data_IF_289217607155
#
_entry.id   IF_289217607155
#
_cell.length_a   1.000
_cell.length_b   1.000
_cell.length_c   1.000
_cell.angle_alpha   90.00
_cell.angle_beta   90.00
_cell.angle_gamma   90.00
#
_symmetry.space_group_name_H-M   'P 1'
#
loop_
_entity.id
_entity.type
_entity.pdbx_description
1 polymer ?
#
# COMPACT_ATOMS: atom_id res chain seq x y z
N UNK A 1 2.43 -3.53 -2.36
CA UNK A 1 3.84 -3.83 -1.65
C UNK A 1 3.91 -3.36 -3.03
N UNK A 2 5.38 -2.17 -2.82
CA UNK A 2 5.92 -1.67 -3.77
C UNK A 2 7.71 -1.44 -3.00
N UNK A 3 8.52 -1.46 -4.08
CA UNK A 3 10.00 -0.68 -3.94
C UNK A 3 10.24 -2.39 -2.87
N UNK A 4 9.65 -3.12 -2.83
CA UNK A 4 10.11 -4.85 -2.15
C UNK A 4 11.51 -5.41 -2.42
N UNK A 5 12.04 -5.37 -1.34
CA UNK A 5 13.64 -5.98 -1.51
C UNK A 5 13.11 -7.44 -0.75
N UNK A 6 12.40 -8.43 -1.70
CA UNK A 6 11.97 -9.54 -0.61
C UNK A 6 11.15 -9.55 0.35
N UNK A 7 10.98 -9.97 1.66
CA UNK A 7 9.58 -10.13 2.51
C UNK A 7 10.01 -8.87 3.53
N UNK A 8 11.35 -8.95 3.47
CA UNK A 8 11.63 -8.00 4.85
C UNK A 8 11.75 -6.38 4.83
N UNK A 9 11.95 -5.95 3.95
CA UNK A 9 12.59 -4.83 3.41
C UNK A 9 11.69 -3.88 2.42
N UNK A 10 11.11 -3.01 2.31
CA UNK A 10 9.98 -2.53 1.48
C UNK A 10 8.78 -1.09 2.26
N UNK A 11 8.19 -1.52 1.09
CA UNK A 11 6.76 -0.64 1.49
C UNK A 11 5.23 -1.13 0.76
N UNK A 12 4.36 -0.74 1.85
CA UNK A 12 2.94 -1.63 1.48
C UNK A 12 2.51 -0.23 1.56
N UNK A 13 1.10 -0.36 1.08
CA UNK A 13 0.02 0.57 0.55
C UNK A 13 -1.51 0.27 0.59
N UNK A 14 -2.60 0.64 1.89
CA UNK A 14 -3.74 -0.22 1.70
C UNK A 14 -4.17 0.37 2.53
N UNK A 15 -5.72 -0.80 3.09
CA UNK A 15 -5.91 -1.10 4.27
C UNK A 15 -5.28 -2.00 5.29
N UNK A 16 -5.32 -1.63 6.40
CA UNK A 16 -4.86 -2.15 7.66
C UNK A 16 -5.64 -2.56 8.75
N UNK A 17 -6.00 -2.03 9.66
CA UNK A 17 -7.05 -2.27 10.24
C UNK A 17 -8.16 -2.07 10.20
N UNK A 18 -9.45 -2.44 10.86
CA UNK A 18 -10.94 -1.57 10.93
C UNK A 18 -11.05 -0.33 10.24
N UNK A 19 -11.35 0.54 9.55
CA UNK A 19 -11.94 1.57 9.16
C UNK A 19 -10.10 2.71 9.14
N UNK A 20 -9.26 2.14 8.83
CA UNK A 20 -8.21 2.67 8.64
C UNK A 20 -7.37 2.15 7.10
N UNK A 21 -6.38 3.35 6.43
CA UNK A 21 -5.76 2.61 5.20
C UNK A 21 -4.43 3.62 5.77
N UNK A 22 -3.29 3.24 5.20
CA UNK A 22 -2.21 3.42 5.49
C UNK A 22 -1.06 3.16 4.78
N UNK A 23 0.49 3.84 4.78
CA UNK A 23 1.29 3.77 3.61
C UNK A 23 2.62 3.06 4.64
N UNK A 24 3.03 1.58 4.59
CA UNK A 24 3.75 1.11 5.91
C UNK A 24 5.06 1.25 4.83
N UNK A 25 6.30 1.25 5.87
CA UNK A 25 7.16 0.77 5.84
C UNK A 25 7.81 -0.64 6.36
N UNK A 26 8.56 -1.52 5.90
CA UNK A 26 8.88 -3.03 6.39
C UNK A 26 10.47 -2.36 6.49
N UNK A 27 10.74 -2.93 7.81
CA UNK A 27 12.59 -3.11 7.74
C UNK A 27 12.78 -3.94 8.81
N UNK A 28 12.62 -5.03 9.06
CA UNK A 28 12.66 -5.90 9.73
C UNK A 28 11.47 -5.74 10.99
N UNK A 29 9.96 -4.92 10.29
CA UNK A 29 9.15 -4.77 10.83
C UNK A 29 8.24 -3.83 10.50
N UNK A 30 6.98 -3.67 10.47
CA UNK A 30 6.23 -3.16 9.74
C UNK A 30 5.76 -2.30 10.63
N UNK A 31 5.92 -0.63 9.46
CA UNK A 31 5.67 0.66 11.12
C UNK A 31 4.82 1.31 9.92
N UNK A 32 4.21 2.02 10.27
CA UNK A 32 3.08 3.07 9.59
C UNK A 32 3.93 4.15 9.43
N UNK A 33 4.14 4.76 8.12
CA UNK A 33 4.46 6.36 7.70
C UNK A 33 3.43 7.44 7.09
N UNK A 34 2.52 6.53 7.13
CA UNK A 34 1.12 7.89 7.26
C UNK A 34 -0.57 7.10 7.28
N UNK A 35 -0.86 7.39 7.61
CA UNK A 35 -2.27 6.91 7.82
C UNK A 35 -3.47 8.17 7.85
N UNK A 36 -4.60 7.42 7.35
CA UNK A 36 -6.02 8.20 7.58
C UNK A 36 -6.87 7.08 7.81
N UNK A 37 -8.05 7.86 8.55
CA UNK A 37 -9.38 7.46 8.83
C UNK A 37 -10.06 6.69 7.46
N UNK A 38 -10.41 5.64 7.19
CA UNK A 38 -11.10 5.38 6.14
C UNK A 38 -12.14 4.24 6.42
N UNK A 39 -13.48 3.89 6.32
CA UNK A 39 -14.29 3.48 7.01
C UNK A 39 -14.92 2.66 5.15
N UNK A 40 -13.50 1.30 5.66
CA UNK A 40 -14.13 0.44 4.35
C UNK A 40 -14.62 -0.39 5.05
N UNK A 41 -15.19 -1.37 3.95
CA UNK A 41 -17.04 -2.34 3.73
C UNK A 41 -16.01 -4.11 3.86
N UNK A 42 -16.39 -4.72 4.18
CA UNK A 42 -16.72 -6.01 3.76
C UNK A 42 -17.24 -6.23 2.68
N UNK A 43 -16.28 -7.65 1.62
CA UNK A 43 -17.45 -7.47 0.72
C UNK A 43 -17.80 -6.50 -0.60
N UNK A 44 -17.11 -5.02 -0.12
CA UNK A 44 -17.16 -4.47 -1.48
C UNK A 44 -15.99 -4.27 -2.24
N UNK A 45 -16.35 -4.27 -3.61
CA UNK A 45 -14.73 -4.13 -4.43
C UNK A 45 -14.17 -2.89 -4.60
N UNK A 46 -13.05 -2.71 -4.17
CA UNK A 46 -12.36 -1.18 -4.37
C UNK A 46 -10.85 -1.51 -5.36
N UNK A 47 -10.98 -0.03 -5.79
CA UNK A 47 -10.22 0.28 -7.22
C UNK A 47 -9.28 0.66 -6.37
N UNK A 48 -7.39 0.14 -5.94
CA UNK A 48 -6.51 0.39 -4.79
C UNK A 48 -5.52 0.42 -6.23
N UNK A 49 -5.45 1.90 -5.75
CA UNK A 49 -4.45 2.69 -7.15
C UNK A 49 -2.78 3.29 -6.10
N UNK A 50 -1.80 3.22 -6.32
CA UNK A 50 -0.50 3.47 -5.81
C UNK A 50 0.71 3.88 -6.93
N UNK A 51 0.89 5.23 -6.82
CA UNK A 51 2.28 5.77 -7.39
C UNK A 51 2.77 6.25 -6.24
N UNK A 52 4.47 5.96 -6.78
CA UNK A 52 5.28 5.77 -5.86
C UNK A 52 6.76 6.64 -6.90
N UNK A 53 6.60 7.86 -7.01
CA UNK A 53 7.93 8.61 -7.77
C UNK A 53 8.63 9.24 -7.02
N UNK A 54 9.86 9.27 -6.78
CA UNK A 54 10.66 10.19 -6.10
C UNK A 54 10.81 9.25 -4.82
N UNK A 55 10.47 10.15 -4.06
CA UNK A 55 10.34 10.20 -2.24
C UNK A 55 9.23 9.98 -1.94
N UNK A 56 7.93 10.07 -2.87
CA UNK A 56 6.89 10.47 -2.47
C UNK A 56 6.20 9.09 -2.84
N UNK A 57 5.23 8.64 -2.19
CA UNK A 57 3.90 7.63 -2.48
C UNK A 57 2.36 8.23 -2.37
N UNK A 58 1.88 8.05 -2.68
CA UNK A 58 0.41 8.57 -3.38
C UNK A 58 -0.34 7.30 -3.01
N UNK A 59 -1.44 6.82 -2.09
CA UNK A 59 -2.48 6.12 -1.81
C UNK A 59 -3.71 6.71 -2.40
N UNK A 60 -3.95 5.90 -3.83
CA UNK A 60 -5.70 6.24 -4.05
C UNK A 60 -6.85 4.73 -3.41
N UNK A 61 -7.95 5.08 -3.41
CA UNK A 61 -8.99 4.38 -3.59
C UNK A 61 -10.22 4.93 -4.34
N UNK A 62 -10.86 4.33 -5.24
CA UNK A 62 -11.93 4.48 -6.32
C UNK A 62 -11.49 6.08 -7.06
N UNK A 63 -10.36 6.15 -6.93
CA UNK A 63 -9.73 7.45 -8.37
C UNK A 63 -9.51 8.70 -7.09
N UNK A 64 -10.06 8.34 -5.84
CA UNK A 64 -10.13 9.43 -4.85
C UNK A 64 -8.68 9.53 -4.13
N UNK A 65 -8.14 10.14 -3.64
CA UNK A 65 -6.29 10.24 -3.02
C UNK A 65 -6.63 10.41 -1.51
N UNK A 66 -6.42 9.63 -0.75
CA UNK A 66 -6.84 8.87 0.63
C UNK A 66 -5.47 9.60 1.32
N UNK A 67 -4.28 9.00 1.07
CA UNK A 67 -2.85 9.56 1.42
C UNK A 67 -1.51 10.16 0.57
N UNK A 68 -1.17 10.59 1.08
CA UNK A 68 0.75 10.70 0.82
C UNK A 68 1.21 10.58 1.82
N UNK A 69 2.43 10.35 1.74
CA UNK A 69 3.92 9.93 2.27
C UNK A 69 5.00 10.50 1.57
N UNK A 70 6.15 10.62 2.15
CA UNK A 70 7.45 11.56 1.67
C UNK A 70 8.36 10.37 2.79
N UNK A 71 9.56 10.58 2.21
CA UNK A 71 10.54 9.99 2.61
C UNK A 71 10.62 8.67 2.17
N UNK A 72 10.08 8.14 0.93
CA UNK A 72 10.14 6.59 0.32
C UNK A 72 11.75 6.58 -0.15
N UNK A 73 12.74 6.13 0.19
CA UNK A 73 14.02 6.18 0.30
C UNK A 73 14.54 4.57 -0.30
N UNK A 74 13.98 3.94 -0.69
CA UNK A 74 14.67 3.18 -1.24
C UNK A 74 14.24 3.72 -3.04
N UNK A 75 14.76 3.23 -4.06
CA UNK A 75 15.15 3.75 -5.45
C UNK A 75 14.05 2.89 -6.43
N UNK A 76 14.11 1.78 -6.03
CA UNK A 76 13.70 0.52 -6.67
C UNK A 76 13.37 -0.74 -5.57
N UNK A 77 12.44 -2.15 -6.73
CA UNK A 77 12.43 -3.07 -6.01
C UNK A 77 11.37 -3.48 -6.69
N UNK A 78 10.56 -4.93 -6.32
CA UNK A 78 9.60 -5.22 -6.67
C UNK A 78 8.09 -4.98 -6.15
N UNK A 79 7.15 -5.16 -6.94
CA UNK A 79 5.81 -4.42 -6.71
C UNK A 79 5.06 -6.10 -6.66
N UNK A 80 4.27 -6.12 -5.64
CA UNK A 80 3.26 -6.85 -5.25
C UNK A 80 2.28 -6.82 -4.39
N UNK A 81 1.18 -8.13 -3.67
CA UNK A 81 0.07 -7.98 -3.16
C UNK A 81 0.64 -8.57 -2.09
N UNK A 82 -0.71 -8.10 -1.04
CA UNK A 82 -0.03 -9.10 0.48
C UNK A 82 -1.46 -8.74 1.31
N UNK A 83 -1.51 -9.36 2.23
CA UNK A 83 -2.31 -9.17 3.47
C UNK A 83 -1.58 -8.99 4.83
N UNK A 84 -2.23 -8.42 5.54
CA UNK A 84 -2.16 -7.81 7.26
C UNK A 84 -1.88 -9.06 8.42
N UNK A 85 -2.96 -10.12 7.68
CA UNK A 85 -3.05 -11.37 8.56
C UNK A 85 -3.81 -12.37 7.64
N UNK A 86 -3.96 -13.20 8.52
CA UNK A 86 -5.12 -14.29 7.93
C UNK A 86 -6.27 -14.57 7.67
N UNK A 87 -6.85 -14.59 6.36
CA UNK A 87 -8.28 -14.99 6.00
C UNK A 87 -8.26 -14.70 4.07
N UNK A 88 -9.04 -14.38 4.20
CA UNK A 88 -9.73 -14.57 2.41
C UNK A 88 -9.70 -13.22 1.77
N UNK A 89 -9.14 -12.69 0.58
CA UNK A 89 -9.45 -11.85 -0.22
C UNK A 89 -8.71 -12.23 -1.69
N UNK A 90 -10.03 -11.31 -2.44
CA UNK A 90 -9.47 -11.53 -3.36
C UNK A 90 -9.11 -10.14 -4.55
N UNK A 91 -8.13 -10.63 -5.20
CA UNK A 91 -7.48 -9.23 -6.35
C UNK A 91 -8.02 -9.39 -8.03
N UNK A 92 -8.53 -8.28 -8.16
CA UNK A 92 -8.43 -8.92 -9.74
C UNK A 92 -8.14 -7.99 -10.26
N UNK A 93 -7.61 -7.80 -11.65
CA UNK A 93 -7.23 -6.96 -12.65
C UNK A 93 -5.78 -6.02 -12.16
N UNK A 94 -4.51 -6.99 -11.49
CA UNK A 94 -3.55 -6.12 -10.92
C UNK A 94 -2.40 -6.35 -12.12
N UNK A 95 -2.44 -4.72 -12.17
CA UNK A 95 -1.06 -4.03 -13.16
C UNK A 95 -0.32 -3.26 -12.31
N UNK A 96 0.59 -2.82 -13.08
CA UNK A 96 2.11 -2.29 -12.67
C UNK A 96 2.34 -1.46 -13.92
N UNK A 97 2.84 -0.34 -13.77
CA UNK A 97 3.62 0.22 -14.45
C UNK A 97 4.95 1.17 -13.98
N UNK A 98 5.92 0.85 -14.73
CA UNK A 98 7.18 1.84 -13.86
C UNK A 98 7.23 2.85 -14.69
N UNK A 99 7.46 4.07 -14.47
CA UNK A 99 7.56 5.54 -14.58
C UNK A 99 8.61 6.41 -14.68
#
# INVERSE_FOLDING_TARGET
MFRARGTITGFAAGFTAPGKAAILRNDRGWQSIASAKFDWEFGREYRIELEAVGDRATLHVDGQRILEARGIDLPMGMTGLARSSAGTCEWLDFSTREL
#
